data_IF_293800205532
#
_entry.id   IF_293800205532
#
_cell.length_a   1.000
_cell.length_b   1.000
_cell.length_c   1.000
_cell.angle_alpha   90.00
_cell.angle_beta   90.00
_cell.angle_gamma   90.00
#
_symmetry.space_group_name_H-M   'P 1'
#
loop_
_entity.id
_entity.type
_entity.pdbx_description
1 polymer ?
#
# COMPACT_ATOMS: atom_id res chain seq x y z
N UNK A 1 12.39 -15.31 -1.34
CA UNK A 1 13.48 -14.25 -1.76
C UNK A 1 13.58 -13.76 -3.16
N UNK A 2 14.44 -13.10 -4.04
CA UNK A 2 14.90 -12.89 -4.94
C UNK A 2 17.14 -12.58 -4.88
N UNK A 3 16.95 -12.81 -3.52
CA UNK A 3 18.31 -12.21 -2.97
C UNK A 3 19.62 -11.38 -3.95
N UNK A 4 18.92 -10.30 -4.01
CA UNK A 4 19.60 -9.17 -4.13
C UNK A 4 20.59 -8.38 -3.62
N UNK A 5 20.57 -8.42 -2.77
CA UNK A 5 21.70 -7.16 -1.82
C UNK A 5 22.85 -7.98 -2.44
N UNK A 6 23.60 -7.60 -4.00
CA UNK A 6 24.54 -8.83 -4.56
C UNK A 6 24.88 -8.00 -5.78
N UNK A 7 25.82 -7.59 -6.34
CA UNK A 7 26.29 -7.24 -7.80
C UNK A 7 25.65 -7.93 -8.45
N UNK A 8 25.10 -9.61 -8.51
CA UNK A 8 25.12 -10.27 -8.95
C UNK A 8 23.80 -11.23 -8.27
N UNK A 9 22.95 -11.61 -9.31
CA UNK A 9 21.58 -12.67 -8.56
C UNK A 9 21.22 -13.49 -9.42
N UNK A 10 21.00 -14.73 -9.30
CA UNK A 10 20.58 -16.19 -9.83
C UNK A 10 19.23 -15.80 -9.53
N UNK A 11 18.50 -16.03 -10.62
CA UNK A 11 16.98 -15.89 -10.38
C UNK A 11 16.49 -16.70 -11.66
N UNK A 12 15.04 -17.22 -10.73
CA UNK A 12 14.41 -18.33 -11.61
C UNK A 12 13.74 -17.10 -12.82
N UNK A 13 13.58 -17.89 -14.06
CA UNK A 13 13.30 -17.24 -15.26
C UNK A 13 11.78 -16.80 -15.43
N UNK A 14 11.11 -17.39 -14.69
CA UNK A 14 9.57 -16.84 -14.60
C UNK A 14 9.06 -15.48 -13.41
N UNK A 15 10.16 -15.25 -13.03
CA UNK A 15 10.49 -14.03 -11.75
C UNK A 15 11.00 -12.65 -12.74
N UNK A 16 11.29 -13.03 -14.05
CA UNK A 16 11.99 -12.09 -14.23
C UNK A 16 11.26 -11.23 -15.68
N UNK A 17 10.94 -10.30 -15.01
CA UNK A 17 10.07 -9.12 -16.22
C UNK A 17 10.47 -8.90 -16.96
N UNK A 18 10.76 -8.93 -18.32
CA UNK A 18 11.38 -7.80 -19.49
C UNK A 18 10.82 -6.85 -19.55
N UNK A 19 11.43 -5.46 -19.18
CA UNK A 19 10.74 -4.17 -19.24
C UNK A 19 11.49 -3.46 -20.02
N UNK A 20 10.89 -2.70 -20.95
CA UNK A 20 11.67 -1.66 -22.60
C UNK A 20 11.26 -0.39 -21.45
N UNK A 21 11.92 0.22 -20.52
CA UNK A 21 12.28 1.54 -20.33
C UNK A 21 13.24 1.86 -20.28
N UNK A 22 13.28 3.47 -20.58
CA UNK A 22 14.01 4.45 -20.38
C UNK A 22 14.49 5.35 -19.09
N UNK A 23 13.47 4.54 -18.21
CA UNK A 23 13.36 5.18 -16.78
C UNK A 23 14.59 4.71 -16.00
N UNK A 24 14.69 5.82 -14.93
CA UNK A 24 16.07 5.42 -14.01
C UNK A 24 15.97 4.37 -13.21
N UNK A 25 17.04 3.07 -13.28
CA UNK A 25 16.45 2.07 -12.81
C UNK A 25 16.62 2.09 -11.50
N UNK A 26 16.22 3.36 -10.28
CA UNK A 26 16.02 2.81 -8.92
C UNK A 26 14.67 3.27 -8.88
N UNK A 27 14.24 3.99 -9.92
CA UNK A 27 13.04 4.25 -10.17
C UNK A 27 12.33 3.05 -10.15
N UNK A 28 12.82 1.81 -11.32
CA UNK A 28 12.29 0.99 -11.95
C UNK A 28 12.36 -0.22 -10.70
N UNK A 29 13.43 -0.42 -10.07
CA UNK A 29 13.44 -1.29 -8.56
C UNK A 29 12.18 -1.46 -7.79
N UNK A 30 11.37 -0.16 -7.67
CA UNK A 30 10.06 -0.16 -6.50
C UNK A 30 9.17 -0.79 -7.27
N UNK A 31 8.97 -1.28 -8.55
CA UNK A 31 7.71 -1.96 -9.17
C UNK A 31 7.39 -3.60 -8.93
N UNK A 32 8.56 -4.08 -8.36
CA UNK A 32 8.91 -5.59 -8.20
C UNK A 32 8.17 -6.31 -7.20
N UNK A 33 7.58 -5.37 -6.18
CA UNK A 33 6.80 -5.79 -4.62
C UNK A 33 6.02 -4.43 -4.53
N UNK A 34 6.52 -3.38 -4.20
CA UNK A 34 5.54 -2.56 -2.86
C UNK A 34 4.67 -1.83 -4.43
N UNK A 35 5.15 -1.64 -5.39
CA UNK A 35 4.19 -1.07 -6.42
C UNK A 35 3.29 -2.13 -6.92
N UNK A 36 3.36 -3.09 -7.23
CA UNK A 36 2.55 -4.43 -7.48
C UNK A 36 1.40 -5.00 -6.08
N UNK A 37 1.82 -4.98 -4.79
CA UNK A 37 1.83 -5.35 -3.69
C UNK A 37 0.33 -3.93 -3.38
N UNK A 38 0.85 -2.97 -3.66
CA UNK A 38 0.03 -1.70 -3.17
C UNK A 38 -1.03 -1.61 -4.12
N UNK A 39 -0.65 -1.07 -5.26
CA UNK A 39 -1.25 -0.99 -6.48
C UNK A 39 -2.53 -1.94 -6.82
N UNK A 40 -2.26 -3.36 -7.24
CA UNK A 40 -2.77 -4.64 -6.96
C UNK A 40 -3.60 -4.84 -6.12
N UNK A 41 -3.45 -4.67 -5.28
CA UNK A 41 -4.63 -4.63 -3.39
C UNK A 41 -5.74 -3.50 -3.83
N UNK A 42 -5.40 -3.13 -4.46
CA UNK A 42 -6.42 -1.68 -4.43
C UNK A 42 -7.21 -2.10 -5.71
N UNK A 43 -6.53 -2.06 -6.85
CA UNK A 43 -6.95 -2.24 -8.77
C UNK A 43 -7.38 -3.47 -8.79
N UNK A 44 -6.92 -5.03 -8.34
CA UNK A 44 -7.06 -6.08 -9.07
C UNK A 44 -7.74 -6.48 -8.20
N UNK A 45 -7.71 -6.78 -6.56
CA UNK A 45 -7.81 -7.71 -5.55
C UNK A 45 -9.27 -7.12 -5.28
N UNK A 46 -9.16 -5.74 -4.52
CA UNK A 46 -10.22 -5.05 -4.32
C UNK A 46 -11.30 -4.52 -5.32
N UNK A 47 -11.15 -4.02 -6.73
CA UNK A 47 -11.71 -3.88 -7.61
C UNK A 47 -11.92 -2.39 -7.53
N UNK A 48 -11.28 -1.34 -6.81
CA UNK A 48 -11.67 -0.06 -6.84
C UNK A 48 -12.42 0.81 -8.04
N UNK A 49 -13.29 1.19 -7.86
CA UNK A 49 -14.22 2.07 -8.77
C UNK A 49 -13.81 3.57 -8.74
N UNK A 50 -13.67 4.05 -10.05
CA UNK A 50 -13.88 5.31 -10.00
C UNK A 50 -15.13 6.34 -8.75
N UNK A 51 -14.75 7.07 -8.38
CA UNK A 51 -16.03 7.68 -7.20
C UNK A 51 -15.77 7.30 -6.05
N UNK A 52 -15.35 5.94 -5.75
CA UNK A 52 -15.49 5.41 -4.04
C UNK A 52 -14.44 6.07 -2.84
N UNK A 53 -14.59 6.45 -1.97
CA UNK A 53 -14.12 6.80 -0.76
C UNK A 53 -13.29 5.66 0.03
N UNK A 54 -11.71 5.99 -0.29
CA UNK A 54 -10.76 4.95 0.68
C UNK A 54 -10.08 5.43 1.51
N UNK A 55 -10.08 3.69 2.88
CA UNK A 55 -9.21 4.40 3.64
C UNK A 55 -7.73 3.32 3.48
N UNK A 56 -6.58 4.24 3.20
CA UNK A 56 -5.13 3.61 3.61
C UNK A 56 -4.77 2.86 4.87
N UNK A 57 -4.84 2.27 5.41
CA UNK A 57 -4.02 1.52 6.35
C UNK A 57 -2.86 1.75 6.49
N UNK A 58 -2.55 2.19 7.38
CA UNK A 58 -0.29 1.90 7.24
C UNK A 58 0.03 2.37 6.07
N UNK A 59 0.65 3.14 6.14
CA UNK A 59 1.47 4.19 4.65
C UNK A 59 3.28 4.17 5.31
N UNK A 60 3.88 2.53 4.88
CA UNK A 60 4.88 2.29 4.29
C UNK A 60 4.82 2.43 2.57
N UNK A 61 6.15 1.66 2.40
CA UNK A 61 5.95 1.92 0.88
C UNK A 61 4.97 0.92 0.78
N UNK A 62 4.40 -0.23 0.56
CA UNK A 62 3.43 -0.79 0.45
C UNK A 62 1.88 0.01 0.14
N UNK A 63 1.46 0.68 1.45
CA UNK A 63 0.54 1.61 1.50
C UNK A 63 0.74 2.80 0.62
N UNK A 64 1.68 3.11 0.66
CA UNK A 64 1.99 4.95 -0.31
C UNK A 64 1.85 4.34 -1.70
N UNK A 65 2.27 2.82 -2.12
CA UNK A 65 1.56 2.76 -3.48
C UNK A 65 0.28 2.49 -3.55
N UNK A 66 -0.25 2.22 -2.76
CA UNK A 66 -1.94 1.67 -2.48
C UNK A 66 -2.56 2.87 -2.22
N UNK A 67 -1.91 4.19 -2.32
CA UNK A 67 -2.61 5.30 -2.24
C UNK A 67 -2.46 5.85 -3.16
N UNK A 68 -1.35 5.90 -4.04
CA UNK A 68 -1.07 6.24 -5.48
C UNK A 68 -1.73 5.52 -7.01
N UNK A 69 -2.00 4.33 -6.50
CA UNK A 69 -3.10 3.10 -7.24
C UNK A 69 -4.54 3.48 -7.03
N UNK A 70 -5.05 4.37 -5.68
CA UNK A 70 -6.41 4.64 -5.45
C UNK A 70 -6.84 6.06 -6.03
N UNK A 71 -5.43 7.02 -6.54
CA UNK A 71 -5.81 7.88 -6.62
C UNK A 71 -5.60 7.88 -8.62
N UNK A 72 -4.60 6.86 -8.84
CA UNK A 72 -4.99 7.24 -10.56
C UNK A 72 -6.28 5.52 -10.89
N UNK A 73 -6.55 4.55 -9.64
CA UNK A 73 -7.73 4.60 -10.20
C UNK A 73 -9.20 5.11 -10.30
N UNK A 74 -8.84 6.43 -9.54
CA UNK A 74 -10.12 7.64 -9.73
C UNK A 74 -11.01 7.57 -8.47
N UNK A 75 -9.93 7.14 -7.06
CA UNK A 75 -10.97 7.32 -5.72
C UNK A 75 -11.56 8.71 -5.70
N UNK A 76 -12.68 9.11 -5.38
CA UNK A 76 -12.87 10.53 -5.13
C UNK A 76 -12.42 11.25 -3.64
N UNK A 77 -12.05 10.25 -2.64
CA UNK A 77 -11.61 10.52 -1.61
C UNK A 77 -10.62 9.70 -1.00
N UNK A 78 -9.82 9.80 -0.50
CA UNK A 78 -8.98 8.94 -0.23
C UNK A 78 -8.55 9.53 1.62
N UNK A 79 -8.46 8.81 2.35
CA UNK A 79 -8.20 9.49 3.94
C UNK A 79 -7.11 7.90 4.31
N UNK A 80 -5.61 8.81 4.47
CA UNK A 80 -4.22 8.13 4.48
C UNK A 80 -4.80 8.12 6.51
N UNK A 81 -4.03 6.77 6.82
CA UNK A 81 -4.14 6.70 8.59
C UNK A 81 -3.12 5.66 8.61
N UNK A 82 -1.79 6.33 9.44
CA UNK A 82 -0.54 6.10 9.89
C UNK A 82 -0.68 6.25 11.58
N UNK A 83 0.23 5.63 12.32
CA UNK A 83 0.27 5.85 13.66
C UNK A 83 1.99 7.13 13.45
N UNK A 84 2.84 7.03 12.74
CA UNK A 84 3.09 7.98 12.44
C UNK A 84 2.81 9.49 11.59
N UNK A 85 2.63 10.43 12.38
CA UNK A 85 2.20 11.66 12.64
C UNK A 85 3.12 12.55 11.36
N UNK A 86 4.37 11.69 10.80
CA UNK A 86 5.45 12.57 9.94
C UNK A 86 4.86 12.63 8.62
N UNK A 87 4.36 11.52 8.42
CA UNK A 87 3.98 10.66 7.10
C UNK A 87 2.54 11.27 6.34
N UNK A 88 1.83 12.57 7.38
CA UNK A 88 1.18 13.22 6.96
C UNK A 88 1.37 13.86 5.87
N UNK A 89 2.36 15.22 5.89
CA UNK A 89 2.70 15.79 4.83
C UNK A 89 3.17 15.10 3.27
N UNK A 90 3.76 14.53 3.40
CA UNK A 90 3.99 13.13 2.02
C UNK A 90 2.74 12.62 1.47
N UNK A 91 1.69 12.19 2.58
CA UNK A 91 1.03 11.37 2.38
C UNK A 91 -0.37 12.44 1.45
N UNK A 92 -0.61 13.56 1.88
CA UNK A 92 -1.18 14.65 1.58
C UNK A 92 -1.28 15.23 0.08
N UNK A 93 0.77 15.08 0.03
CA UNK A 93 1.66 15.46 -1.06
C UNK A 93 1.47 14.49 -2.37
N UNK A 94 1.37 13.05 -1.79
CA UNK A 94 1.08 11.94 -3.09
C UNK A 94 -0.88 12.01 -3.26
N UNK A 95 -1.77 12.79 -2.42
CA UNK A 95 -3.07 12.91 -3.16
C UNK A 95 -3.95 12.32 -2.23
N UNK A 96 -3.79 12.11 -0.56
CA UNK A 96 -4.14 11.71 -0.06
C UNK A 96 -5.22 13.09 0.60
N UNK A 97 -6.60 13.09 0.67
CA UNK A 97 -7.64 14.01 1.03
C UNK A 97 -7.51 14.53 2.31
N UNK A 98 -7.23 13.45 3.25
CA UNK A 98 -7.33 13.57 4.66
C UNK A 98 -6.02 12.68 5.81
N UNK A 99 -5.58 12.79 6.40
CA UNK A 99 -4.78 12.22 7.25
C UNK A 99 -5.53 12.05 8.41
N UNK A 100 -5.35 10.65 9.05
CA UNK A 100 -5.82 10.26 11.02
C UNK A 100 -4.87 9.64 11.20
N UNK A 101 -4.39 10.02 12.52
CA UNK A 101 -3.46 9.55 13.34
C UNK A 101 -4.09 8.17 13.66
N UNK A 102 -3.56 6.98 13.68
CA UNK A 102 -4.25 5.90 14.44
C UNK A 102 -3.65 5.62 15.42
N UNK A 103 -3.05 6.66 16.02
CA UNK A 103 -3.21 6.32 17.84
C UNK A 103 -3.91 7.42 18.40
N UNK A 104 -4.65 7.74 17.67
CA UNK A 104 -5.83 8.67 18.30
C UNK A 104 -7.19 7.99 18.82
N UNK A 105 -7.63 7.94 20.06
CA UNK A 105 -8.42 7.11 20.33
C UNK A 105 -9.93 7.25 19.90
N UNK A 106 -10.03 8.25 18.65
CA UNK A 106 -11.49 8.87 18.18
C UNK A 106 -11.05 8.38 16.54
N UNK A 107 -9.86 8.10 15.79
CA UNK A 107 -9.77 7.86 14.72
C UNK A 107 -10.70 6.76 13.81
N UNK A 108 -11.11 5.67 14.44
CA UNK A 108 -12.27 5.27 13.77
C UNK A 108 -13.19 6.23 13.45
N UNK A 109 -13.98 7.30 14.29
CA UNK A 109 -15.34 7.86 14.20
C UNK A 109 -14.67 9.33 13.38
N UNK A 110 -13.42 9.65 13.78
CA UNK A 110 -12.90 10.73 12.51
C UNK A 110 -12.84 9.80 11.03
N UNK A 111 -12.17 8.52 10.66
CA UNK A 111 -12.78 8.09 9.40
C UNK A 111 -14.34 8.06 9.39
N UNK A 112 -15.04 7.88 9.66
CA UNK A 112 -16.37 7.23 9.43
C UNK A 112 -16.97 8.81 9.26
N UNK A 113 -16.66 9.97 9.70
CA UNK A 113 -16.84 11.21 9.93
C UNK A 113 -16.34 12.21 8.35
N UNK A 114 -15.55 11.64 8.23
CA UNK A 114 -14.37 12.40 7.10
C UNK A 114 -15.53 11.68 5.73
N UNK A 115 -15.87 10.43 5.64
CA UNK A 115 -16.30 9.66 4.58
C UNK A 115 -17.78 9.31 4.05
N UNK A 116 -18.16 10.16 5.49
CA UNK A 116 -20.03 10.32 5.43
C UNK A 116 -20.58 9.02 6.06
N UNK A 117 -19.71 8.47 6.95
CA UNK A 117 -20.58 7.06 7.36
C UNK A 117 -19.92 5.55 7.23
N UNK A 118 -18.39 5.96 7.06
CA UNK A 118 -17.50 4.85 6.65
C UNK A 118 -17.20 5.00 5.34
N UNK A 119 -15.92 4.24 4.94
CA UNK A 119 -15.24 3.60 3.55
C UNK A 119 -15.70 2.73 2.55
N UNK A 120 -16.34 3.22 1.15
CA UNK A 120 -16.53 1.72 0.58
C UNK A 120 -15.89 0.66 0.61
N UNK A 121 -14.34 1.44 0.25
CA UNK A 121 -12.45 0.50 0.24
C UNK A 121 -11.93 0.48 2.03
N UNK A 122 -12.00 -0.33 2.59
CA UNK A 122 -10.24 -0.04 3.53
C UNK A 122 -9.25 -1.16 2.92
N UNK A 123 -8.44 -0.44 2.81
CA UNK A 123 -6.91 -0.80 2.53
C UNK A 123 -5.70 -1.05 3.67
N UNK A 124 -5.46 -2.15 4.12
CA UNK A 124 -4.39 -2.33 5.07
C UNK A 124 -3.15 -3.14 5.22
N UNK A 125 -2.21 -2.27 5.14
CA UNK A 125 -0.60 -2.60 4.97
C UNK A 125 -0.13 -2.25 6.26
N UNK A 126 -0.10 -2.29 7.39
CA UNK A 126 0.38 -2.48 8.22
C UNK A 126 0.63 -4.20 9.37
N UNK A 127 0.17 -4.59 8.86
CA UNK A 127 0.57 -5.90 9.31
C UNK A 127 0.28 -5.91 11.07
N UNK A 128 -0.40 -5.18 11.71
CA UNK A 128 -0.82 -5.37 13.03
C UNK A 128 -1.94 -5.62 13.22
N UNK A 129 -2.64 -6.53 14.36
CA UNK A 129 -4.45 -6.58 14.65
C UNK A 129 -5.02 -5.28 14.35
N UNK A 130 -4.65 -4.94 15.67
CA UNK A 130 -5.05 -3.01 16.19
C UNK A 130 -5.75 -2.28 14.37
N UNK A 131 -4.35 -2.59 13.68
CA UNK A 131 -4.87 -1.76 12.05
C UNK A 131 -5.75 -2.53 11.01
N UNK A 132 -5.96 -3.87 11.25
CA UNK A 132 -6.76 -4.55 10.44
C UNK A 132 -8.29 -4.21 11.33
N UNK A 133 -8.48 -4.67 12.59
CA UNK A 133 -9.59 -4.27 12.93
C UNK A 133 -10.17 -2.67 12.75
N UNK A 134 -9.49 -1.84 12.91
CA UNK A 134 -9.81 -0.64 12.38
C UNK A 134 -10.02 -0.46 11.08
N UNK A 135 -9.52 -1.00 9.71
CA UNK A 135 -9.85 -1.13 8.65
C UNK A 135 -11.30 -1.79 8.67
N UNK A 136 -11.31 -2.46 9.43
CA UNK A 136 -12.80 -3.42 9.19
C UNK A 136 -13.79 -2.96 9.95
N UNK A 137 -13.32 -1.43 11.07
CA UNK A 137 -14.38 -0.86 11.63
C UNK A 137 -14.51 0.76 10.83
N UNK A 138 -13.72 0.96 10.14
CA UNK A 138 -14.10 2.14 9.28
C UNK A 138 -14.81 1.56 7.86
N UNK A 139 -14.57 0.89 7.54
CA UNK A 139 -15.45 0.21 6.41
C UNK A 139 -17.44 0.36 6.64
N UNK A 140 -17.68 0.62 5.68
CA UNK A 140 -19.00 0.81 6.05
C UNK A 140 -19.92 -0.35 5.30
N UNK A 141 -21.27 -0.10 5.62
CA UNK A 141 -21.92 -1.46 4.85
C UNK A 141 -22.36 -1.23 3.42
N UNK A 142 -22.09 -2.63 2.79
CA UNK A 142 -21.92 -3.16 1.54
C UNK A 142 -20.69 -2.45 0.84
N UNK A 143 -19.19 -2.05 1.80
CA UNK A 143 -18.02 -2.26 1.79
C UNK A 143 -16.94 -3.41 1.80
N UNK A 144 -16.04 -2.96 1.37
CA UNK A 144 -15.23 -3.99 1.52
C UNK A 144 -13.72 -3.51 2.01
N UNK A 145 -12.84 -4.88 2.91
CA UNK A 145 -11.94 -4.48 3.42
C UNK A 145 -10.87 -5.38 2.54
N UNK A 146 -9.89 -4.77 2.29
CA UNK A 146 -8.91 -5.37 1.94
C UNK A 146 -7.26 -5.67 2.81
N UNK A 147 -6.73 -6.09 2.90
CA UNK A 147 -5.25 -6.73 3.62
C UNK A 147 -4.34 -7.30 2.82
N UNK A 148 -3.10 -6.55 2.48
CA UNK A 148 -2.25 -6.91 1.60
C UNK A 148 -0.63 -7.10 2.68
N UNK A 149 -1.17 -7.07 4.09
CA UNK A 149 -0.17 -7.00 5.32
C UNK A 149 -0.08 -8.35 5.62
N UNK A 150 0.81 -8.98 6.49
CA UNK A 150 1.46 -9.99 6.53
C UNK A 150 1.31 -10.41 8.67
N UNK A 151 0.47 -10.00 9.22
CA UNK A 151 0.71 -10.25 10.49
C UNK A 151 1.81 -11.47 11.63
N UNK A 152 1.59 -11.36 12.52
CA UNK A 152 2.30 -12.47 13.24
C UNK A 152 0.94 -13.60 12.65
N UNK A 153 2.02 -14.90 12.13
CA UNK A 153 0.64 -16.36 12.07
C UNK A 153 0.40 -16.89 13.19
N UNK A 154 0.51 -16.27 14.46
CA UNK A 154 -0.11 -17.11 15.54
C UNK A 154 -1.22 -16.13 16.00
N UNK A 155 -1.56 -14.53 15.16
CA UNK A 155 -2.44 -13.81 15.32
C UNK A 155 -3.73 -14.30 14.88
N UNK A 156 -4.85 -14.11 15.30
CA UNK A 156 -6.18 -14.34 14.61
C UNK A 156 -6.73 -13.21 14.56
N UNK A 157 -7.52 -13.20 13.75
CA UNK A 157 -9.12 -12.36 13.58
C UNK A 157 -10.03 -12.83 14.11
N UNK A 158 -10.74 -11.95 14.90
CA UNK A 158 -12.30 -12.53 15.05
C UNK A 158 -13.27 -11.56 14.09
N UNK A 159 -14.37 -12.01 13.60
CA UNK A 159 -15.46 -11.16 13.01
C UNK A 159 -16.54 -11.73 13.27
N UNK A 160 -17.13 -10.81 13.76
CA UNK A 160 -18.95 -11.27 13.48
C UNK A 160 -19.29 -11.62 12.80
N UNK A 161 -19.70 -13.08 12.29
CA UNK A 161 -20.22 -13.53 11.16
C UNK A 161 -21.86 -13.12 10.27
N UNK A 162 -22.59 -13.16 11.61
CA UNK A 162 -23.50 -12.12 11.49
C UNK A 162 -23.27 -10.72 10.47
N UNK A 163 -22.52 -10.30 11.05
CA UNK A 163 -22.17 -8.65 10.30
C UNK A 163 -21.82 -8.85 9.30
N UNK A 164 -20.90 -9.92 8.83
CA UNK A 164 -20.72 -10.33 7.36
C UNK A 164 -22.09 -9.93 6.40
N UNK A 165 -22.78 -10.83 6.96
CA UNK A 165 -24.12 -10.89 6.11
C UNK A 165 -24.98 -9.99 6.25
N UNK A 166 -25.60 -9.44 7.57
CA UNK A 166 -26.26 -8.09 7.72
C UNK A 166 -25.93 -7.09 7.47
N UNK A 167 -24.68 -6.70 6.84
CA UNK A 167 -23.93 -5.19 6.45
C UNK A 167 -23.53 -5.33 5.30
N UNK A 168 -23.53 -6.81 4.66
CA UNK A 168 -23.11 -7.25 3.42
C UNK A 168 -21.59 -7.19 2.46
N UNK A 169 -20.85 -7.48 3.88
CA UNK A 169 -19.67 -6.71 4.03
C UNK A 169 -19.01 -7.99 3.24
N UNK A 170 -17.33 -7.37 2.64
CA UNK A 170 -16.24 -8.31 2.04
C UNK A 170 -14.91 -8.42 2.80
N UNK A 171 -14.49 -8.93 3.27
CA UNK A 171 -13.17 -9.59 3.92
C UNK A 171 -12.35 -10.09 3.01
N UNK A 172 -11.12 -9.32 2.22
CA UNK A 172 -10.32 -10.10 1.44
C UNK A 172 -8.70 -10.23 1.68
N UNK A 173 -8.10 -10.83 1.61
CA UNK A 173 -6.66 -11.45 1.21
C UNK A 173 -6.30 -11.01 0.18
N UNK A 174 -4.89 -10.44 0.07
CA UNK A 174 -4.17 -9.51 -1.16
C UNK A 174 -2.87 -10.12 -1.28
N UNK A 175 -2.59 -11.26 -1.68
CA UNK A 175 -1.17 -11.59 -2.53
C UNK A 175 -0.24 -11.01 -3.23
N UNK A 176 0.51 -10.09 -3.00
CA UNK A 176 0.96 -9.50 -4.32
C UNK A 176 0.08 -8.62 -5.47
N UNK A 177 -1.02 -7.98 -4.57
CA UNK A 177 -1.73 -7.34 -5.28
C UNK A 177 -2.59 -7.96 -6.29
N UNK A 178 -2.90 -9.41 -6.22
CA UNK A 178 -3.23 -10.35 -7.25
C UNK A 178 -2.97 -9.94 -8.38
N UNK A 179 -1.83 -9.54 -8.71
CA UNK A 179 -0.56 -9.23 -9.56
C UNK A 179 -0.35 -10.25 -10.57
N UNK A 180 -0.77 -10.15 -11.96
CA UNK A 180 0.17 -11.17 -12.88
C UNK A 180 1.32 -9.86 -13.13
N UNK A 181 2.95 -10.18 -12.59
CA UNK A 181 3.96 -8.91 -13.06
C UNK A 181 4.18 -9.03 -14.19
N UNK A 182 3.98 -9.85 -15.06
CA UNK A 182 3.85 -9.89 -16.84
C UNK A 182 3.24 -8.72 -17.44
N UNK A 183 1.93 -8.53 -16.77
CA UNK A 183 0.52 -7.78 -17.21
C UNK A 183 0.72 -6.56 -16.76
N UNK A 184 1.32 -6.77 -14.75
CA UNK A 184 0.99 -5.30 -14.21
C UNK A 184 1.92 -4.61 -14.12
N UNK A 185 3.29 -4.56 -14.35
CA UNK A 185 4.71 -4.32 -13.97
C UNK A 185 4.37 -3.09 -15.07
N UNK A 186 4.39 -3.65 -16.74
CA UNK A 186 4.00 -2.71 -17.85
C UNK A 186 2.94 -1.85 -17.62
N UNK A 187 1.97 -2.45 -17.28
CA UNK A 187 0.49 -1.66 -16.83
C UNK A 187 0.51 -0.09 -15.57
N UNK A 188 1.56 -0.34 -14.62
CA UNK A 188 1.80 0.60 -14.02
C UNK A 188 2.81 1.45 -14.30
N UNK A 189 4.22 1.20 -15.08
CA UNK A 189 5.20 1.84 -15.83
C UNK A 189 4.36 2.76 -16.90
N UNK A 190 3.18 2.40 -17.63
CA UNK A 190 2.61 3.24 -18.33
C UNK A 190 2.26 4.55 -17.82
N UNK A 191 1.45 4.17 -16.58
CA UNK A 191 0.61 5.01 -16.06
C UNK A 191 1.76 6.20 -15.46
N UNK A 192 2.72 5.58 -14.85
CA UNK A 192 4.23 6.63 -13.97
C UNK A 192 4.78 7.40 -15.15
N UNK A 193 4.91 6.85 -16.42
CA UNK A 193 5.06 7.50 -17.95
C UNK A 193 4.40 8.58 -17.84
N UNK A 194 2.98 8.47 -17.59
CA UNK A 194 1.97 9.14 -18.01
C UNK A 194 2.27 10.62 -16.95
N UNK A 195 3.01 9.97 -15.62
CA UNK A 195 2.52 10.99 -14.64
C UNK A 195 1.25 10.97 -13.37
N UNK A 196 0.86 9.84 -13.94
CA UNK A 196 -0.82 9.74 -12.97
C UNK A 196 0.03 7.94 -11.64
N UNK A 197 0.98 7.72 -11.93
CA UNK A 197 1.76 6.58 -10.84
C UNK A 197 3.36 7.42 -10.71
N UNK A 198 3.31 8.45 -10.20
CA UNK A 198 4.33 9.06 -9.51
C UNK A 198 5.10 8.56 -8.35
N UNK A 199 5.42 7.09 -8.55
CA UNK A 199 6.18 6.26 -7.70
C UNK A 199 7.54 6.37 -6.91
N UNK A 200 8.36 7.78 -8.21
CA UNK A 200 9.11 7.86 -7.81
C UNK A 200 9.83 8.50 -6.30
N UNK A 201 8.61 9.33 -6.39
CA UNK A 201 8.33 10.73 -5.02
C UNK A 201 8.07 9.66 -3.69
N UNK A 202 7.87 8.15 -3.54
CA UNK A 202 7.90 7.56 -2.20
C UNK A 202 9.51 7.35 -2.42
N UNK A 203 10.28 7.36 -2.55
CA UNK A 203 11.75 7.08 -2.38
C UNK A 203 12.53 8.45 -1.51
N UNK A 204 12.74 7.55 -0.45
CA UNK A 204 12.86 8.73 0.51
C UNK A 204 14.37 8.73 0.78
N UNK A 205 15.28 7.44 0.10
CA UNK A 205 16.67 7.51 0.07
C UNK A 205 17.04 6.66 -0.75
N UNK A 206 18.34 6.90 -0.82
CA UNK A 206 19.09 6.16 -2.13
C UNK A 206 20.32 5.96 -1.49
N UNK A 207 21.29 4.89 -0.88
CA UNK A 207 22.42 4.53 -0.70
C UNK A 207 22.95 3.65 -0.79
N UNK A 208 24.33 3.27 -0.50
CA UNK A 208 25.43 2.30 -1.14
C UNK A 208 25.01 0.72 -0.63
N UNK A 209 25.51 -0.05 -1.28
CA UNK A 209 25.86 -1.95 -0.49
C UNK A 209 26.33 -1.27 0.88
N UNK A 210 27.60 -0.91 0.73
CA UNK A 210 28.31 -0.36 2.08
C UNK A 210 27.65 -0.12 3.10
N UNK A 211 26.33 0.61 3.11
CA UNK A 211 25.41 0.90 4.05
C UNK A 211 23.85 0.62 4.59
N UNK A 212 24.29 -0.78 3.97
CA UNK A 212 23.10 -1.52 4.35
C UNK A 212 22.65 -1.59 5.63
N UNK A 213 23.25 -1.93 6.53
CA UNK A 213 22.98 -1.69 7.80
C UNK A 213 22.22 -0.51 8.30
N UNK A 214 22.85 0.53 7.86
CA UNK A 214 22.38 2.04 8.35
C UNK A 214 20.59 2.09 7.57
N UNK A 215 20.63 1.68 6.20
CA UNK A 215 19.29 1.33 5.90
C UNK A 215 18.44 1.02 6.34
N UNK A 216 19.04 -0.66 7.06
CA UNK A 216 17.90 -1.66 8.42
C UNK A 216 17.21 -1.02 9.00
N UNK A 217 18.42 0.08 9.86
CA UNK A 217 18.30 0.37 11.10
C UNK A 217 17.45 1.64 11.22
N UNK A 218 17.37 2.32 10.06
CA UNK A 218 16.24 3.60 9.74
C UNK A 218 15.06 2.79 9.19
N UNK A 219 14.78 1.79 8.77
CA UNK A 219 13.47 1.17 8.33
C UNK A 219 13.31 0.57 9.93
N UNK A 220 13.99 0.08 10.68
CA UNK A 220 13.40 -0.34 12.03
C UNK A 220 12.71 0.58 12.87
N UNK A 221 13.41 1.87 12.98
CA UNK A 221 13.04 2.90 13.09
C UNK A 221 11.90 3.92 13.07
N UNK A 222 11.26 3.43 11.52
CA UNK A 222 10.21 3.73 11.13
C UNK A 222 10.61 5.49 10.21
N UNK A 223 11.77 6.22 9.95
CA UNK A 223 12.32 6.98 9.53
C UNK A 223 12.29 6.75 7.72
N UNK A 224 11.78 5.72 7.25
CA UNK A 224 12.45 5.43 5.85
C UNK A 224 11.40 5.06 5.48
N UNK A 225 10.44 5.42 4.32
CA UNK A 225 9.54 4.74 3.76
C UNK A 225 9.72 3.90 2.47
N UNK A 226 10.67 4.42 1.53
CA UNK A 226 11.44 3.45 0.59
C UNK A 226 12.56 4.10 0.43
N UNK A 227 13.86 2.94 0.26
CA UNK A 227 15.10 3.43 0.54
C UNK A 227 15.56 2.44 -0.90
N UNK A 228 16.30 2.68 -1.82
CA UNK A 228 17.01 2.38 -2.74
C UNK A 228 18.65 1.76 -2.52
N UNK A 229 18.90 0.64 -2.76
CA UNK A 229 20.35 0.70 -2.06
C UNK A 229 20.98 0.18 -4.12
N UNK A 230 22.16 0.71 -4.28
CA UNK A 230 22.78 1.14 -5.44
C UNK A 230 24.31 -0.11 -5.46
N UNK A 231 24.76 -0.43 -6.25
CA UNK A 231 26.20 -0.78 -6.49
C UNK A 231 26.48 -0.63 -7.96
#
# INVERSE_FOLDING_TARGET
>A
GISCFSDYAVSHRRSLVPIDSDLDPTVQAVFGCAVLTGCGAVLNTARLHAGERVAIIGLGGVGLAALLGAHAGGARQIIAVDANPDKEALARELGADHFVNARDPDAIEQVKALSSGGVTLAAEFAGVMPALDMAIEVTRRGGRTVTAALPNPADRLSVAAARLVTEERALMGSYVGSCVPSRDIPNFLALHKKGLLPVDRMISHTLELAEINVAMERLAEGQAVRQIICF
#
